data_IF_718187364996
#
_entry.id   IF_718187364996
#
_cell.length_a   1.000
_cell.length_b   1.000
_cell.length_c   1.000
_cell.angle_alpha   90.00
_cell.angle_beta   90.00
_cell.angle_gamma   90.00
#
_symmetry.space_group_name_H-M   'P 1'
#
loop_
_entity.id
_entity.type
_entity.pdbx_description
1 polymer ?
#
# COMPACT_ATOMS: atom_id res chain seq x y z
N UNK A 1 -11.03 13.76 16.33
CA UNK A 1 -10.57 15.07 16.28
C UNK A 1 -9.68 14.61 15.01
N UNK A 2 -9.80 14.56 13.74
CA UNK A 2 -8.74 14.58 12.56
C UNK A 2 -7.86 15.39 13.01
N UNK A 3 -6.06 14.28 12.57
CA UNK A 3 -5.00 14.49 13.32
C UNK A 3 -3.77 13.80 12.08
N UNK A 4 -3.60 14.34 10.67
CA UNK A 4 -2.86 14.42 10.06
C UNK A 4 -1.89 13.77 10.17
N UNK A 5 -0.73 13.30 9.38
CA UNK A 5 0.25 12.61 9.38
C UNK A 5 1.41 14.38 9.16
N UNK A 6 2.46 14.19 9.81
CA UNK A 6 3.82 15.48 9.74
C UNK A 6 4.92 14.44 9.27
N UNK A 7 5.22 15.21 7.77
CA UNK A 7 4.27 15.97 6.73
C UNK A 7 3.53 14.83 6.23
N UNK A 8 2.30 15.50 5.41
CA UNK A 8 0.94 14.40 5.04
C UNK A 8 1.39 13.41 4.50
N UNK A 9 0.61 12.49 4.37
CA UNK A 9 1.01 11.36 3.58
C UNK A 9 1.13 11.37 1.81
N UNK A 10 0.14 12.56 0.92
CA UNK A 10 0.12 13.01 -0.21
C UNK A 10 1.62 13.69 -0.33
N UNK A 11 2.51 13.91 0.48
CA UNK A 11 3.32 14.88 0.03
C UNK A 11 4.70 13.72 0.36
N UNK A 12 4.55 12.10 0.40
CA UNK A 12 5.92 11.57 0.73
C UNK A 12 6.61 11.15 -1.17
N UNK A 13 5.76 11.25 -2.15
CA UNK A 13 6.55 11.19 -3.33
C UNK A 13 5.74 12.71 -4.14
N UNK A 14 7.35 12.83 -4.55
CA UNK A 14 7.64 14.34 -5.34
C UNK A 14 8.18 13.83 -6.77
N UNK A 15 7.88 14.82 -7.56
CA UNK A 15 8.21 15.09 -9.35
C UNK A 15 9.35 15.62 -8.96
N UNK A 16 10.52 16.08 -9.30
CA UNK A 16 10.93 17.38 -8.71
C UNK A 16 11.44 17.48 -10.59
N UNK A 17 11.71 16.40 -10.99
CA UNK A 17 11.55 17.24 -12.75
C UNK A 17 11.03 16.34 -13.75
N UNK A 18 11.10 16.02 -15.10
CA UNK A 18 10.55 14.91 -15.88
C UNK A 18 11.27 13.23 -15.39
N UNK A 19 12.81 13.40 -14.72
CA UNK A 19 13.37 11.76 -15.00
C UNK A 19 13.96 12.16 -13.12
N UNK A 20 12.92 12.56 -12.20
CA UNK A 20 13.58 12.61 -10.87
C UNK A 20 12.37 12.43 -10.13
N UNK A 21 12.47 11.34 -8.96
CA UNK A 21 11.55 11.29 -8.17
C UNK A 21 12.40 11.71 -6.78
N UNK A 22 11.84 12.40 -5.89
CA UNK A 22 11.95 12.25 -4.00
C UNK A 22 10.74 10.77 -3.69
N UNK A 23 11.38 9.87 -2.58
CA UNK A 23 10.63 9.32 -2.19
C UNK A 23 10.74 9.08 -0.96
N UNK A 24 10.17 9.99 0.15
CA UNK A 24 10.52 10.55 1.40
C UNK A 24 11.45 10.97 1.65
N UNK A 25 12.18 10.84 2.85
CA UNK A 25 13.73 11.11 3.03
C UNK A 25 14.97 10.96 2.78
N UNK A 26 14.71 9.15 2.36
CA UNK A 26 15.93 8.01 1.99
C UNK A 26 16.08 7.59 0.48
N UNK A 27 15.31 7.79 -0.02
CA UNK A 27 15.54 7.35 -1.93
C UNK A 27 14.85 8.59 -2.49
N UNK A 28 15.57 8.29 -4.28
CA UNK A 28 15.62 9.07 -4.90
C UNK A 28 14.83 8.28 -6.01
N UNK A 29 14.38 8.48 -7.10
CA UNK A 29 13.79 7.48 -8.72
C UNK A 29 14.52 8.25 -9.19
N UNK A 30 15.38 7.66 -10.85
CA UNK A 30 15.85 8.28 -11.51
C UNK A 30 15.28 7.92 -12.77
N UNK A 31 15.54 8.19 -13.75
CA UNK A 31 14.67 8.14 -15.13
C UNK A 31 15.75 7.91 -16.35
N UNK A 32 16.45 7.14 -16.32
CA UNK A 32 17.25 7.29 -17.83
C UNK A 32 17.12 6.65 -18.93
N UNK A 33 17.70 6.84 -19.98
CA UNK A 33 17.95 6.21 -21.03
C UNK A 33 18.18 4.61 -20.97
N UNK A 34 17.47 3.93 -22.11
CA UNK A 34 18.00 2.48 -21.65
C UNK A 34 19.58 2.04 -22.51
N UNK A 35 20.31 3.00 -23.20
CA UNK A 35 21.67 3.08 -23.42
C UNK A 35 22.13 3.65 -22.85
N UNK A 36 21.96 4.33 -21.58
CA UNK A 36 22.82 5.24 -21.02
C UNK A 36 23.40 4.65 -19.78
N UNK A 37 24.43 4.70 -19.65
CA UNK A 37 24.75 4.58 -18.32
C UNK A 37 24.39 4.57 -17.29
N UNK A 38 24.50 2.98 -16.46
CA UNK A 38 23.35 2.41 -15.12
C UNK A 38 24.26 3.38 -13.72
N UNK A 39 23.44 3.77 -13.24
CA UNK A 39 24.24 4.41 -11.70
C UNK A 39 24.89 3.65 -11.07
N UNK A 40 25.26 3.92 -10.33
CA UNK A 40 26.36 3.03 -9.25
C UNK A 40 25.84 2.00 -8.12
N UNK A 41 24.92 3.22 -7.72
CA UNK A 41 24.09 2.76 -6.50
C UNK A 41 22.81 2.42 -6.62
N UNK A 42 22.23 1.68 -7.70
CA UNK A 42 20.83 1.38 -7.88
C UNK A 42 20.56 0.14 -6.99
N UNK A 43 19.50 0.28 -5.98
CA UNK A 43 18.62 -0.24 -4.90
C UNK A 43 17.46 -1.13 -5.75
N UNK A 44 17.14 -0.86 -6.99
CA UNK A 44 16.26 -1.81 -7.99
C UNK A 44 16.22 -1.20 -8.89
N UNK A 45 15.60 -1.58 -10.26
CA UNK A 45 15.50 -1.34 -11.72
C UNK A 45 14.38 -1.87 -12.07
N UNK A 46 13.69 -1.39 -12.80
CA UNK A 46 12.83 -1.75 -13.82
C UNK A 46 12.47 -0.61 -15.35
N UNK A 47 12.43 -1.74 -16.55
CA UNK A 47 12.08 -1.03 -17.48
C UNK A 47 10.86 -0.69 -17.84
N UNK A 48 10.83 0.64 -18.90
CA UNK A 48 9.74 1.03 -19.08
C UNK A 48 9.50 1.79 -20.26
N UNK A 49 9.05 1.22 -20.89
CA UNK A 49 9.44 1.32 -23.03
C UNK A 49 11.08 1.19 -23.10
N UNK A 50 11.37 2.37 -23.63
CA UNK A 50 12.86 3.13 -24.11
C UNK A 50 13.47 3.55 -22.95
N UNK A 51 12.86 3.46 -21.42
CA UNK A 51 14.17 4.13 -20.80
C UNK A 51 13.55 2.68 -19.13
N UNK A 52 14.93 2.98 -18.64
CA UNK A 52 14.94 2.44 -17.04
C UNK A 52 14.79 3.05 -15.89
N UNK A 53 13.90 2.93 -14.93
CA UNK A 53 13.87 3.49 -13.26
C UNK A 53 14.85 2.85 -12.72
N UNK A 54 15.63 3.73 -11.71
CA UNK A 54 16.83 3.15 -10.67
C UNK A 54 16.24 4.23 -9.86
N UNK A 55 15.61 2.91 -8.52
CA UNK A 55 15.98 3.26 -7.11
C UNK A 55 17.26 3.49 -6.31
N UNK A 56 17.75 4.59 -5.78
CA UNK A 56 18.97 5.12 -5.10
C UNK A 56 18.77 5.78 -4.04
N UNK A 57 19.80 5.25 -2.82
CA UNK A 57 20.17 6.25 -1.51
C UNK A 57 19.93 7.66 -2.12
N UNK A 58 18.89 8.44 -1.41
CA UNK A 58 18.74 9.92 -1.37
C UNK A 58 20.34 10.75 -1.45
N UNK A 59 20.80 11.36 -2.37
CA UNK A 59 22.00 12.42 -2.73
C UNK A 59 21.18 13.70 -3.28
N UNK A 60 21.71 14.67 -2.49
CA UNK A 60 20.89 15.69 -2.37
C UNK A 60 21.61 16.31 -3.07
N UNK A 61 23.13 16.13 -4.25
CA UNK A 61 23.40 16.91 -5.36
C UNK A 61 22.38 17.32 -6.17
N UNK A 62 21.83 15.91 -6.44
CA UNK A 62 20.53 15.92 -7.72
C UNK A 62 19.58 17.00 -7.52
N UNK A 63 19.24 17.57 -5.82
CA UNK A 63 18.47 18.46 -5.47
C UNK A 63 18.65 19.76 -5.51
N UNK A 64 19.90 19.86 -5.78
CA UNK A 64 20.59 21.62 -5.51
C UNK A 64 19.72 22.24 -6.32
N UNK A 65 19.64 22.20 -7.85
CA UNK A 65 18.73 22.81 -8.66
C UNK A 65 17.59 23.14 -8.33
N UNK A 66 16.35 21.85 -7.75
CA UNK A 66 15.35 21.82 -8.27
C UNK A 66 14.45 22.65 -7.60
N UNK A 67 13.22 22.79 -8.01
CA UNK A 67 12.26 23.38 -7.26
C UNK A 67 11.42 22.40 -6.31
N UNK A 68 10.55 22.94 -5.34
CA UNK A 68 10.16 21.96 -4.35
C UNK A 68 9.29 20.65 -4.74
N UNK A 69 8.96 20.11 -6.13
CA UNK A 69 8.86 19.42 -6.27
C UNK A 69 6.94 19.45 -6.53
N UNK A 70 6.49 18.21 -7.10
CA UNK A 70 5.12 18.83 -7.26
C UNK A 70 4.47 16.96 -6.57
N UNK A 71 3.88 16.97 -5.34
CA UNK A 71 3.41 15.75 -4.63
C UNK A 71 2.21 15.02 -5.36
N UNK A 72 1.46 15.70 -6.38
CA UNK A 72 0.06 15.84 -7.05
C UNK A 72 0.65 15.05 -8.44
N UNK A 73 1.41 15.43 -8.94
CA UNK A 73 1.68 14.55 -10.40
C UNK A 73 2.33 13.11 -10.10
N UNK A 74 1.65 12.60 -10.59
CA UNK A 74 1.79 10.84 -10.62
C UNK A 74 0.54 9.99 -9.66
N UNK A 75 0.10 11.02 -8.49
CA UNK A 75 -0.18 10.57 -7.51
C UNK A 75 -1.98 9.93 -8.40
N UNK A 76 -1.64 8.71 -8.21
CA UNK A 76 -3.42 7.67 -8.10
C UNK A 76 -4.62 7.52 -7.72
N UNK A 77 -3.74 7.77 -6.24
CA UNK A 77 -5.31 7.73 -4.37
C UNK A 77 -4.25 8.34 -3.63
N UNK A 78 -5.00 9.25 -3.00
CA UNK A 78 -5.01 9.21 -1.59
C UNK A 78 -6.05 9.15 -0.54
N UNK A 79 -5.29 7.94 0.55
CA UNK A 79 -5.78 6.94 1.25
C UNK A 79 -5.94 7.60 2.47
N UNK A 80 -7.21 8.81 2.94
CA UNK A 80 -7.32 9.10 4.25
C UNK A 80 -5.78 9.75 4.58
N UNK A 81 -5.57 9.79 5.68
CA UNK A 81 -4.83 10.28 6.64
C UNK A 81 -3.42 9.53 6.68
N UNK A 82 -3.62 8.12 6.21
CA UNK A 82 -2.30 7.28 6.38
C UNK A 82 -1.76 6.80 5.59
N UNK A 83 -2.04 7.07 4.10
CA UNK A 83 -1.26 6.57 2.96
C UNK A 83 -2.02 7.13 1.77
N UNK A 84 -0.87 6.82 0.41
CA UNK A 84 -1.16 7.19 -0.73
C UNK A 84 -0.23 6.47 -1.93
N UNK A 85 -0.90 6.34 -3.30
CA UNK A 85 -0.62 5.94 -4.33
C UNK A 85 0.17 6.38 -5.34
N UNK A 86 0.98 6.65 -6.24
CA UNK A 86 1.69 6.93 -7.10
C UNK A 86 2.35 6.16 -8.10
N UNK A 87 1.97 6.21 -9.61
CA UNK A 87 2.58 5.94 -10.55
C UNK A 87 4.08 5.78 -10.97
N UNK A 88 4.86 5.30 -11.19
CA UNK A 88 6.31 5.80 -11.40
C UNK A 88 6.49 5.05 -12.63
N UNK A 89 6.26 5.99 -13.90
CA UNK A 89 6.32 5.90 -15.27
C UNK A 89 4.90 4.75 -15.47
N UNK A 90 4.87 3.84 -16.64
CA UNK A 90 4.08 3.03 -16.91
C UNK A 90 3.63 1.41 -16.42
N UNK A 91 4.76 0.80 -15.62
CA UNK A 91 5.08 -0.01 -15.69
C UNK A 91 5.23 -0.35 -13.85
N UNK A 92 5.50 0.56 -13.32
CA UNK A 92 5.43 0.79 -11.61
C UNK A 92 4.69 1.62 -11.20
N UNK A 93 4.01 1.47 -9.38
CA UNK A 93 3.71 1.95 -8.61
C UNK A 93 4.35 1.69 -7.56
N UNK A 94 3.65 2.86 -6.67
CA UNK A 94 4.83 3.14 -5.34
C UNK A 94 3.11 3.11 -4.80
N UNK A 95 3.60 2.93 -3.36
CA UNK A 95 2.24 2.56 -2.50
C UNK A 95 2.80 3.14 -1.21
N UNK A 96 2.40 3.91 -0.31
CA UNK A 96 3.32 5.31 0.74
C UNK A 96 2.21 4.71 2.04
N UNK A 97 2.04 3.92 3.23
CA UNK A 97 1.68 4.13 4.38
C UNK A 97 2.64 4.65 5.31
N UNK A 98 1.48 4.67 6.40
CA UNK A 98 1.99 4.85 8.01
C UNK A 98 2.64 3.93 8.26
N UNK A 99 3.59 4.05 9.15
CA UNK A 99 4.46 2.96 9.90
C UNK A 99 4.31 3.36 11.15
N UNK A 100 4.85 2.48 12.29
CA UNK A 100 5.40 2.41 13.61
C UNK A 100 6.09 1.04 14.19
N UNK A 101 6.70 0.99 14.97
CA UNK A 101 7.51 -0.10 15.07
C UNK A 101 6.67 -1.19 15.67
N UNK A 102 7.15 -2.21 15.27
CA UNK A 102 6.01 -3.57 15.63
C UNK A 102 4.82 -3.64 14.63
N UNK A 103 4.96 -3.20 13.24
CA UNK A 103 3.81 -3.56 12.40
C UNK A 103 4.75 -3.95 10.86
N UNK A 104 3.73 -5.07 10.85
CA UNK A 104 4.08 -6.03 9.50
C UNK A 104 4.31 -4.75 8.31
N UNK A 105 5.10 -5.68 7.64
CA UNK A 105 5.19 -4.55 6.26
C UNK A 105 4.40 -5.65 4.80
N UNK A 106 3.69 -4.81 3.79
CA UNK A 106 2.99 -5.34 3.02
C UNK A 106 4.00 -6.30 2.28
N UNK A 107 4.80 -5.60 1.44
CA UNK A 107 6.25 -6.26 0.84
C UNK A 107 5.83 -8.07 1.32
N UNK A 108 6.39 -8.52 3.34
CA UNK A 108 6.70 -9.55 4.10
C UNK A 108 5.14 -10.81 3.67
N UNK A 109 4.30 -9.91 3.69
CA UNK A 109 2.82 -10.60 3.54
C UNK A 109 2.67 -11.06 2.25
N UNK A 110 3.06 -9.95 1.21
CA UNK A 110 2.89 -10.81 -0.40
C UNK A 110 3.93 -11.73 -0.69
N UNK A 111 4.96 -11.72 0.00
CA UNK A 111 6.13 -12.69 -0.22
C UNK A 111 5.42 -14.26 0.73
N UNK A 112 5.27 -13.93 1.27
CA UNK A 112 4.45 -14.91 2.34
C UNK A 112 3.48 -15.63 1.51
N UNK A 113 2.58 -15.16 0.89
CA UNK A 113 1.63 -15.90 0.42
C UNK A 113 1.77 -15.90 -1.23
N UNK A 114 2.30 -15.70 -1.58
CA UNK A 114 3.45 -16.02 -3.16
C UNK A 114 3.73 -17.37 -2.90
N UNK A 115 4.80 -17.43 -1.86
CA UNK A 115 5.44 -18.50 -1.12
C UNK A 115 4.58 -19.98 -0.52
N UNK A 116 3.28 -19.62 0.30
CA UNK A 116 3.04 -20.52 0.56
C UNK A 116 1.16 -20.62 0.31
N UNK A 117 0.88 -20.24 -0.86
CA UNK A 117 -0.25 -19.95 -1.58
C UNK A 117 -0.30 -19.69 -3.24
N UNK A 118 1.04 -20.05 -3.61
CA UNK A 118 1.05 -20.03 -4.93
C UNK A 118 0.10 -19.84 -5.96
N UNK A 119 -1.22 -20.72 -5.89
CA UNK A 119 -2.32 -20.35 -6.94
C UNK A 119 -2.93 -18.97 -5.96
N UNK A 120 -3.01 -18.08 -5.39
CA UNK A 120 -3.19 -17.02 -5.55
C UNK A 120 -2.44 -15.76 -6.12
N UNK A 121 -3.26 -14.90 -7.23
CA UNK A 121 -2.48 -14.55 -7.85
C UNK A 121 -1.90 -12.67 -6.93
N UNK A 122 -0.25 -12.93 -6.70
CA UNK A 122 0.41 -11.68 -5.96
C UNK A 122 1.01 -10.92 -6.99
N UNK A 123 0.44 -9.56 -6.92
CA UNK A 123 1.67 -8.59 -7.32
C UNK A 123 3.01 -8.48 -6.89
N UNK A 124 4.07 -8.31 -7.96
CA UNK A 124 5.56 -8.38 -8.13
C UNK A 124 6.01 -7.41 -7.37
N UNK A 125 6.74 -7.64 -6.04
CA UNK A 125 7.28 -6.81 -5.57
C UNK A 125 8.55 -6.27 -6.17
N UNK A 126 8.91 -5.36 -6.10
CA UNK A 126 10.44 -4.57 -6.57
C UNK A 126 11.49 -4.28 -5.57
N UNK A 127 10.84 -3.46 -5.14
CA UNK A 127 11.52 -3.15 -3.43
C UNK A 127 10.59 -2.56 -2.50
N UNK A 128 11.14 -2.59 -1.12
CA UNK A 128 10.37 -1.93 0.01
C UNK A 128 11.53 -1.69 1.01
N UNK A 129 10.90 -0.70 1.48
CA UNK A 129 11.69 -0.11 2.48
C UNK A 129 10.85 0.69 3.98
N UNK A 130 11.57 0.96 5.14
CA UNK A 130 11.20 1.99 5.94
C UNK A 130 11.14 2.93 5.86
N UNK A 131 10.68 4.62 5.59
CA UNK A 131 11.22 5.17 5.88
C UNK A 131 11.13 5.76 7.60
N UNK A 132 11.85 5.78 8.25
CA UNK A 132 12.47 5.50 9.92
C UNK A 132 11.94 7.28 10.21
N UNK A 133 12.54 8.61 9.74
CA UNK A 133 12.57 9.63 9.69
C UNK A 133 11.43 10.39 9.87
N UNK A 134 10.46 9.98 8.74
CA UNK A 134 8.57 9.94 8.72
C UNK A 134 7.81 9.16 9.00
N UNK A 135 8.19 8.10 9.30
CA UNK A 135 7.35 6.97 10.16
C UNK A 135 6.69 6.51 8.92
N UNK A 136 7.54 5.95 7.60
CA UNK A 136 6.34 5.41 6.26
C UNK A 136 7.32 4.13 6.01
N UNK A 137 6.01 3.16 5.40
CA UNK A 137 6.49 2.63 4.65
C UNK A 137 6.72 2.83 3.39
N UNK A 138 7.55 2.45 1.88
CA UNK A 138 7.42 1.95 0.97
C UNK A 138 7.48 0.76 0.17
N UNK A 139 6.66 0.89 -0.59
CA UNK A 139 6.34 -0.50 -1.38
C UNK A 139 6.17 -0.05 -2.55
N UNK A 140 6.95 -0.79 -3.81
CA UNK A 140 7.03 -0.54 -5.09
C UNK A 140 7.08 -1.78 -5.49
N UNK A 141 5.86 -1.86 -6.65
CA UNK A 141 5.73 -3.10 -6.67
C UNK A 141 5.15 -2.91 -8.77
N UNK A 142 5.31 -4.25 -9.34
CA UNK A 142 5.10 -3.81 -10.81
C UNK A 142 3.40 -3.20 -10.91
N UNK A 143 2.89 -3.03 -12.04
CA UNK A 143 1.75 -2.45 -12.11
C UNK A 143 1.19 -3.39 -12.88
N UNK A 144 -0.33 -4.12 -12.04
CA UNK A 144 -0.91 -5.13 -13.02
C UNK A 144 -1.51 -4.49 -14.19
N UNK A 145 -1.39 -4.61 -15.45
CA UNK A 145 -2.13 -4.03 -15.99
C UNK A 145 -3.27 -4.13 -16.37
N UNK A 146 -4.73 -3.86 -15.94
CA UNK A 146 -6.18 -4.50 -15.70
C UNK A 146 -6.74 -3.43 -15.11
N UNK A 147 -8.29 -3.62 -15.68
CA UNK A 147 -9.20 -2.88 -14.85
C UNK A 147 -9.65 -3.30 -13.30
N UNK A 148 -10.00 -2.72 -12.77
CA UNK A 148 -10.83 -2.90 -11.63
C UNK A 148 -11.90 -4.03 -12.11
N UNK A 149 -12.79 -4.81 -10.91
CA UNK A 149 -13.50 -5.67 -11.29
C UNK A 149 -14.83 -4.42 -10.79
N UNK A 150 -14.92 -3.64 -10.21
CA UNK A 150 -15.77 -2.87 -10.19
C UNK A 150 -16.03 -1.80 -11.57
N UNK A 151 -15.11 -1.33 -12.32
CA UNK A 151 -15.09 -0.81 -13.32
C UNK A 151 -16.00 -2.27 -14.72
N UNK A 152 -15.05 -3.35 -14.87
CA UNK A 152 -15.81 -4.62 -15.13
C UNK A 152 -17.12 -5.13 -15.08
N UNK A 153 -17.13 -5.13 -14.09
CA UNK A 153 -18.95 -5.83 -13.23
C UNK A 153 -19.96 -5.53 -14.43
N UNK A 154 -20.47 -3.98 -14.66
CA UNK A 154 -21.60 -4.00 -14.96
C UNK A 154 -21.71 -4.48 -16.73
N UNK A 155 -20.21 -4.90 -17.47
CA UNK A 155 -20.36 -5.57 -18.79
C UNK A 155 -19.96 -6.88 -18.96
N UNK A 156 -19.87 -7.32 -17.77
CA UNK A 156 -19.85 -9.05 -17.55
C UNK A 156 -20.89 -9.50 -18.09
N UNK A 157 -20.57 -10.91 -18.71
CA UNK A 157 -22.02 -12.28 -18.82
C UNK A 157 -22.09 -12.50 -17.36
N UNK A 158 -23.29 -13.32 -16.72
CA UNK A 158 -23.38 -14.23 -16.04
C UNK A 158 -22.78 -15.15 -15.64
N UNK A 159 -22.04 -15.90 -16.70
CA UNK A 159 -21.16 -16.69 -17.16
C UNK A 159 -20.09 -16.28 -16.33
N UNK A 160 -19.50 -15.07 -17.01
CA UNK A 160 -18.28 -14.62 -16.11
C UNK A 160 -18.52 -14.42 -14.70
N UNK A 161 -19.49 -13.58 -14.44
CA UNK A 161 -19.91 -13.16 -13.37
C UNK A 161 -19.86 -14.36 -12.34
N UNK A 162 -20.15 -15.97 -12.63
CA UNK A 162 -20.25 -17.02 -11.76
C UNK A 162 -18.66 -17.43 -11.95
N UNK A 163 -17.68 -17.56 -12.77
CA UNK A 163 -16.44 -18.05 -12.78
C UNK A 163 -15.76 -17.27 -12.05
N UNK A 164 -15.90 -16.19 -12.04
CA UNK A 164 -15.18 -14.59 -11.28
C UNK A 164 -15.34 -15.50 -9.52
N UNK A 165 -16.45 -15.24 -8.83
CA UNK A 165 -17.42 -16.09 -8.15
C UNK A 165 -16.59 -16.61 -7.53
N UNK A 166 -16.67 -17.96 -8.63
CA UNK A 166 -15.88 -19.63 -8.15
C UNK A 166 -14.05 -19.39 -7.93
N UNK A 167 -13.68 -18.28 -8.45
CA UNK A 167 -12.91 -18.24 -8.47
C UNK A 167 -11.63 -17.58 -7.33
N UNK A 168 -12.83 -16.06 -6.62
CA UNK A 168 -12.59 -15.76 -5.45
C UNK A 168 -12.84 -16.49 -4.00
N UNK A 169 -14.08 -17.12 -4.58
CA UNK A 169 -14.42 -18.44 -3.36
C UNK A 169 -12.85 -19.23 -3.48
N UNK A 170 -12.58 -19.73 -4.48
CA UNK A 170 -11.07 -20.71 -4.54
C UNK A 170 -10.17 -20.22 -3.62
N UNK A 171 -9.67 -18.80 -3.86
CA UNK A 171 -8.45 -18.41 -3.32
C UNK A 171 -8.46 -17.76 -2.13
N UNK A 172 -9.91 -17.52 -1.53
CA UNK A 172 -10.47 -17.12 -0.34
C UNK A 172 -10.38 -18.71 0.68
N UNK A 173 -10.90 -20.00 -0.03
CA UNK A 173 -10.92 -21.06 0.59
C UNK A 173 -8.91 -21.76 0.80
N UNK A 174 -8.62 -21.31 -0.11
CA UNK A 174 -6.88 -21.59 -0.25
C UNK A 174 -6.19 -20.67 0.64
N UNK A 175 -6.73 -19.24 0.95
CA UNK A 175 -5.81 -18.83 2.07
C UNK A 175 -6.62 -18.91 3.73
N UNK A 176 -7.76 -19.60 3.73
CA UNK A 176 -8.24 -19.83 4.80
C UNK A 176 -8.04 -21.01 5.36
N UNK A 177 -6.95 -22.00 4.73
CA UNK A 177 -6.65 -22.84 4.97
C UNK A 177 -4.84 -22.69 5.69
N UNK A 178 -4.33 -21.58 5.63
CA UNK A 178 -3.15 -21.49 5.95
C UNK A 178 -3.31 -20.70 7.71
N UNK A 179 -3.34 -21.48 8.81
CA UNK A 179 -3.56 -21.06 9.68
C UNK A 179 -2.46 -20.77 10.93
N UNK A 180 -2.61 -20.20 11.97
CA UNK A 180 -1.71 -20.00 13.06
C UNK A 180 -2.17 -20.22 14.62
N UNK A 181 -1.35 -20.96 15.22
CA UNK A 181 -2.05 -21.14 17.13
C UNK A 181 -2.35 -20.08 17.15
N UNK A 182 -1.61 -19.14 17.28
CA UNK A 182 -1.95 -17.18 17.71
C UNK A 182 -2.35 -16.60 16.27
N UNK A 183 -3.33 -15.75 17.23
CA UNK A 183 -3.94 -14.43 16.05
C UNK A 183 -2.76 -13.35 16.23
N UNK A 184 -1.77 -13.44 15.25
CA UNK A 184 -0.91 -12.02 14.66
C UNK A 184 -0.47 -12.20 13.23
N UNK A 185 0.14 -11.02 12.85
CA UNK A 185 0.64 -11.30 11.30
C UNK A 185 1.98 -12.42 11.24
N UNK A 186 2.39 -12.76 10.55
CA UNK A 186 3.32 -13.55 9.84
C UNK A 186 5.03 -12.96 10.60
N UNK A 187 4.96 -11.90 10.95
CA UNK A 187 6.08 -11.77 11.95
C UNK A 187 5.72 -11.33 12.92
N UNK A 188 5.02 -11.84 13.77
CA UNK A 188 4.21 -11.70 15.21
C UNK A 188 4.17 -10.75 15.46
N UNK A 189 3.41 -10.08 14.53
CA UNK A 189 2.76 -7.99 15.09
C UNK A 189 1.35 -8.48 15.33
N UNK A 190 0.59 -7.30 16.37
CA UNK A 190 -0.68 -7.41 15.90
C UNK A 190 -1.09 -7.01 14.81
N UNK A 191 -2.72 -7.43 14.48
CA UNK A 191 -3.18 -7.58 12.86
C UNK A 191 -4.01 -6.56 13.00
N UNK A 192 -4.16 -5.53 12.11
CA UNK A 192 -5.16 -4.43 11.10
C UNK A 192 -6.36 -4.94 10.90
N UNK A 193 -7.29 -4.86 11.65
CA UNK A 193 -8.64 -5.44 11.10
C UNK A 193 -9.58 -4.32 12.48
N UNK A 194 -10.13 -4.09 11.26
CA UNK A 194 -11.14 -2.72 11.81
C UNK A 194 -12.45 -2.58 12.29
N UNK A 195 -12.97 -4.29 11.97
CA UNK A 195 -14.11 -4.65 12.71
C UNK A 195 -14.00 -5.31 13.81
N UNK A 196 -12.66 -5.99 14.32
CA UNK A 196 -12.33 -6.12 15.67
C UNK A 196 -11.81 -5.32 16.57
N UNK A 197 -11.50 -3.73 16.06
CA UNK A 197 -11.31 -3.20 16.95
C UNK A 197 -12.13 -2.47 18.19
N UNK A 198 -11.27 -2.48 19.36
CA UNK A 198 -12.35 -1.52 20.34
C UNK A 198 -12.12 -0.11 19.76
N UNK A 199 -12.74 0.72 21.13
CA UNK A 199 -13.48 2.33 20.87
C UNK A 199 -11.80 2.96 20.87
N UNK A 200 -11.52 3.44 19.78
CA UNK A 200 -9.78 4.18 19.56
C UNK A 200 -10.10 5.35 20.88
N UNK A 201 -8.99 5.55 21.34
CA UNK A 201 -8.94 6.73 22.49
C UNK A 201 -9.29 7.92 21.89
N UNK A 202 -9.56 9.06 21.95
CA UNK A 202 -9.48 10.63 21.69
C UNK A 202 -8.26 11.20 21.05
N UNK A 203 -7.09 10.76 21.87
CA UNK A 203 -6.19 11.05 21.89
C UNK A 203 -5.33 10.05 20.48
N UNK A 204 -5.81 9.11 20.29
CA UNK A 204 -4.99 8.23 19.06
C UNK A 204 -5.34 9.33 17.72
N UNK A 205 -4.35 9.37 16.86
CA UNK A 205 -4.48 10.39 15.92
C UNK A 205 -4.64 8.87 14.94
N UNK A 206 -5.41 9.86 13.76
CA UNK A 206 -6.17 9.31 12.88
C UNK A 206 -5.35 8.23 11.92
N UNK A 207 -4.30 8.69 11.65
CA UNK A 207 -3.00 7.98 10.73
C UNK A 207 -2.71 6.75 11.53
N UNK A 208 -2.58 6.63 12.65
CA UNK A 208 -2.09 5.60 13.50
C UNK A 208 -3.01 4.34 13.75
N UNK A 209 -2.92 3.49 13.13
CA UNK A 209 -3.92 1.97 13.15
C UNK A 209 -3.40 1.22 14.25
N UNK A 210 -4.70 1.06 15.17
CA UNK A 210 -4.38 0.02 16.12
C UNK A 210 -4.45 -1.27 15.32
N UNK A 211 -3.66 -2.44 15.91
CA UNK A 211 -3.88 -3.17 15.53
C UNK A 211 -4.31 -3.91 16.87
N UNK A 212 -4.82 -5.39 16.55
CA UNK A 212 -5.42 -6.24 16.94
C UNK A 212 -4.48 -7.57 18.01
N UNK A 213 -4.16 -7.97 19.04
CA UNK A 213 -2.86 -8.83 19.16
C UNK A 213 -1.58 -8.39 19.10
N UNK A 214 -0.14 -9.26 19.00
CA UNK A 214 -0.51 -10.53 18.69
C UNK A 214 -1.53 -11.09 20.18
N UNK A 215 -2.09 -12.25 20.25
CA UNK A 215 -3.13 -13.09 21.22
C UNK A 215 -2.60 -14.59 20.57
N UNK A 216 -2.67 -15.44 22.10
CA UNK A 216 -2.95 -16.92 22.32
C UNK A 216 -4.42 -17.01 22.02
N UNK A 217 -4.79 -18.63 21.37
CA UNK A 217 -6.00 -18.32 21.51
C UNK A 217 -6.85 -18.05 22.82
N UNK A 218 -6.56 -18.31 23.86
CA UNK A 218 -7.17 -17.91 25.09
C UNK A 218 -7.11 -16.05 25.16
N UNK A 219 -6.40 -15.73 25.07
CA UNK A 219 -6.37 -14.22 25.18
C UNK A 219 -7.27 -13.26 23.70
N UNK A 220 -7.38 -13.96 22.94
CA UNK A 220 -8.37 -13.83 21.96
C UNK A 220 -9.68 -14.18 22.17
N UNK A 221 -10.17 -14.98 22.92
CA UNK A 221 -11.51 -15.65 22.89
C UNK A 221 -11.99 -14.20 24.21
N UNK A 222 -11.27 -14.34 25.15
CA UNK A 222 -10.79 -13.13 26.35
C UNK A 222 -10.84 -11.56 25.59
N UNK A 223 -10.45 -10.92 24.44
CA UNK A 223 -10.49 -9.64 24.01
C UNK A 223 -11.82 -9.89 23.52
N UNK A 224 -12.56 -11.21 23.09
CA UNK A 224 -13.81 -11.11 21.93
C UNK A 224 -15.04 -10.83 22.99
N UNK A 225 -15.01 -11.34 24.29
CA UNK A 225 -15.87 -11.12 24.93
C UNK A 225 -16.15 -8.96 25.42
N UNK A 226 -15.08 -8.39 24.85
CA UNK A 226 -14.53 -7.33 25.32
C UNK A 226 -14.86 -6.19 23.84
N UNK A 227 -15.65 -6.69 22.78
CA UNK A 227 -15.10 -6.03 21.83
C UNK A 227 -16.82 -4.98 22.05
N UNK A 228 -16.65 -4.13 21.33
CA UNK A 228 -17.77 -3.07 21.33
C UNK A 228 -19.29 -3.75 20.36
N UNK A 229 -20.05 -3.75 21.02
CA UNK A 229 -21.07 -3.78 20.52
C UNK A 229 -21.94 -2.89 19.55
N UNK A 230 -20.91 -1.35 19.42
CA UNK A 230 -21.48 -0.01 19.06
C UNK A 230 -20.82 -0.21 17.90
N UNK A 231 -22.70 0.20 16.67
CA UNK A 231 -22.33 0.10 14.88
C UNK A 231 -21.06 1.98 14.98
N UNK A 232 -20.42 1.69 14.36
CA UNK A 232 -19.06 2.68 14.32
C UNK A 232 -19.93 3.87 13.44
N UNK A 233 -19.59 5.16 13.30
CA UNK A 233 -20.04 5.80 12.40
C UNK A 233 -19.37 5.83 11.39
N UNK A 234 -20.05 5.80 10.24
CA UNK A 234 -19.72 5.36 8.85
C UNK A 234 -18.44 6.26 8.59
N UNK A 235 -17.56 5.80 8.20
CA UNK A 235 -16.32 6.55 7.77
C UNK A 235 -16.62 7.42 6.26
N UNK A 236 -16.52 8.04 5.70
CA UNK A 236 -16.53 8.57 4.02
C UNK A 236 -15.56 7.50 3.26
N UNK A 237 -16.37 6.49 2.58
CA UNK A 237 -15.62 6.16 1.24
C UNK A 237 -14.85 7.08 0.84
N UNK A 238 -13.78 7.30 0.67
CA UNK A 238 -12.68 8.80 -0.41
C UNK A 238 -13.61 7.68 -1.44
N UNK A 239 -14.03 8.39 -2.11
CA UNK A 239 -14.58 8.60 -3.51
C UNK A 239 -13.44 8.25 -4.88
N UNK A 240 -12.88 7.48 -5.11
CA UNK A 240 -12.18 8.07 -6.19
C UNK A 240 -12.55 8.46 -7.13
N UNK A 241 -11.71 9.66 -7.37
CA UNK A 241 -11.82 11.09 -7.67
C UNK A 241 -11.94 10.80 -9.54
N UNK A 242 -13.18 10.24 -10.12
CA UNK A 242 -13.13 9.94 -11.30
C UNK A 242 -15.06 9.90 -11.54
N UNK A 243 -16.12 9.66 -10.52
CA UNK A 243 -16.87 9.11 -11.40
C UNK A 243 -18.20 10.40 -11.14
N UNK A 244 -19.00 10.47 -12.79
CA UNK A 244 -20.27 11.20 -12.51
C UNK A 244 -21.51 10.47 -12.20
N UNK A 245 -21.84 11.54 -11.90
CA UNK A 245 -23.43 11.11 -10.65
C UNK A 245 -23.84 10.29 -11.43
N UNK A 246 -24.42 9.08 -10.72
CA UNK A 246 -25.29 8.44 -11.30
C UNK A 246 -26.77 9.16 -11.62
N UNK A 247 -27.28 9.00 -12.92
CA UNK A 247 -28.68 9.48 -12.89
C UNK A 247 -30.03 8.73 -12.34
N UNK A 248 -30.40 9.34 -11.44
CA UNK A 248 -31.86 8.41 -11.06
C UNK A 248 -33.28 8.25 -12.30
#
# INVERSE_FOLDING_TARGET
>A
MFCEMEPPARESVKRMNPSLWTLGTTVICVKISTGDAQPLNSLASWVDGDSTFHLQPRDETYLTNSTEGDAAIDRLQECGTGGSVWKLGSEAICKVKSWYEGRQLEATTIDFVRKTCPEVPMAEVIYSWIDRPINRTFLIMKRVQARTLNTAWPHLSAAQHMNIAKEVAHHCSSLARITSSRYESISGCGVYEYWLMGKLPASNPSWFYMTVGPFSSIDMKTYMTKISCEILPERPISRVSGLPPNPR
#
